data_IF_733230911957
#
_entry.id   IF_733230911957
#
_cell.length_a   1.000
_cell.length_b   1.000
_cell.length_c   1.000
_cell.angle_alpha   90.00
_cell.angle_beta   90.00
_cell.angle_gamma   90.00
#
_symmetry.space_group_name_H-M   'P 1'
#
loop_
_entity.id
_entity.type
_entity.pdbx_description
1 polymer ?
#
# COMPACT_ATOMS: atom_id res chain seq x y z
N UNK A 1 -0.43 13.40 -9.82
CA UNK A 1 1.07 12.40 -9.72
C UNK A 1 2.05 13.82 -9.51
N UNK A 2 1.82 14.20 -10.74
CA UNK A 2 3.34 15.39 -10.60
C UNK A 2 3.31 16.46 -9.09
N UNK A 3 2.04 16.89 -8.93
CA UNK A 3 2.06 17.38 -7.47
C UNK A 3 2.28 16.39 -6.28
N UNK A 4 1.70 15.30 -6.41
CA UNK A 4 2.24 14.20 -5.18
C UNK A 4 3.64 14.43 -4.91
N UNK A 5 4.39 14.30 -6.32
CA UNK A 5 5.80 14.32 -6.20
C UNK A 5 6.40 15.47 -5.58
N UNK A 6 6.20 16.36 -6.16
CA UNK A 6 6.29 17.80 -5.31
C UNK A 6 6.43 18.21 -3.65
N UNK A 7 5.11 17.46 -3.45
CA UNK A 7 4.86 17.10 -1.59
C UNK A 7 5.86 16.31 -1.31
N UNK A 8 6.22 15.29 -1.66
CA UNK A 8 7.25 14.49 -1.34
C UNK A 8 8.61 15.27 -1.12
N UNK A 9 9.06 15.78 -2.02
CA UNK A 9 10.59 16.26 -2.66
C UNK A 9 10.22 17.80 -1.78
N UNK A 10 9.35 18.19 -1.21
CA UNK A 10 9.40 19.25 -0.48
C UNK A 10 9.31 18.97 1.11
N UNK A 11 8.52 18.20 1.34
CA UNK A 11 8.99 17.46 2.36
C UNK A 11 10.18 16.79 3.08
N UNK A 12 10.81 16.15 1.84
CA UNK A 12 11.99 16.07 1.90
C UNK A 12 13.24 17.18 2.01
N UNK A 13 12.90 18.21 1.42
CA UNK A 13 13.69 19.36 2.02
C UNK A 13 13.36 20.10 3.39
N UNK A 14 12.62 19.81 4.14
CA UNK A 14 11.99 20.45 5.39
C UNK A 14 13.14 19.52 6.37
N UNK A 15 13.12 20.26 6.84
CA UNK A 15 14.29 19.18 8.43
C UNK A 15 13.32 17.83 9.16
N UNK A 16 13.47 16.91 8.94
CA UNK A 16 12.64 16.21 9.50
C UNK A 16 13.34 15.96 10.98
N UNK A 17 13.06 16.62 11.47
CA UNK A 17 13.41 16.60 13.32
C UNK A 17 12.49 15.34 13.62
N UNK A 18 10.75 15.49 13.56
CA UNK A 18 9.33 14.83 14.03
C UNK A 18 9.57 13.82 13.28
N UNK A 19 9.40 12.63 14.15
CA UNK A 19 9.31 11.06 13.78
C UNK A 19 7.97 10.57 13.06
N UNK A 20 6.91 11.24 14.02
CA UNK A 20 5.79 11.68 12.79
C UNK A 20 5.76 12.09 11.76
N UNK A 21 6.35 13.01 11.28
CA UNK A 21 5.96 14.18 10.05
C UNK A 21 7.04 12.69 8.63
N UNK A 22 8.39 12.49 9.62
CA UNK A 22 9.04 11.07 8.61
C UNK A 22 8.46 10.16 8.50
N UNK A 23 7.77 9.30 9.30
CA UNK A 23 6.94 8.47 9.21
C UNK A 23 5.69 8.48 7.87
N UNK A 24 4.78 10.09 8.07
CA UNK A 24 4.15 10.75 6.89
C UNK A 24 4.87 10.80 5.58
N UNK A 25 5.90 10.89 5.65
CA UNK A 25 6.83 11.03 4.52
C UNK A 25 7.25 9.93 3.82
N UNK A 26 7.11 8.71 4.60
CA UNK A 26 7.50 7.79 4.19
C UNK A 26 6.27 6.84 3.40
N UNK A 27 4.96 7.25 4.61
CA UNK A 27 3.50 6.65 4.26
C UNK A 27 3.19 7.58 2.40
N UNK A 28 3.89 8.44 2.18
CA UNK A 28 3.83 9.33 0.80
C UNK A 28 4.49 8.83 -0.18
N UNK A 29 5.48 8.39 0.31
CA UNK A 29 6.45 7.56 -0.98
C UNK A 29 6.17 5.96 -0.87
N UNK A 30 5.68 5.60 0.16
CA UNK A 30 5.03 4.16 -0.71
C UNK A 30 4.07 4.43 -1.38
N UNK A 31 3.04 5.38 -1.54
CA UNK A 31 2.14 5.42 -2.40
C UNK A 31 2.61 5.38 -3.23
N UNK A 32 3.54 6.73 -3.96
CA UNK A 32 4.30 7.09 -5.04
C UNK A 32 4.93 6.15 -5.72
N UNK A 33 5.96 5.21 -5.04
CA UNK A 33 6.38 4.14 -5.55
C UNK A 33 5.40 2.98 -6.33
N UNK A 34 3.95 2.85 -5.68
CA UNK A 34 3.37 2.14 -5.97
C UNK A 34 2.46 2.39 -7.05
N UNK A 35 2.52 4.09 -7.66
CA UNK A 35 2.13 4.56 -8.96
C UNK A 35 3.27 4.23 -9.78
N UNK A 36 4.53 4.64 -9.32
CA UNK A 36 5.76 4.50 -10.27
C UNK A 36 5.39 2.75 -10.99
N UNK A 37 5.70 1.98 -9.92
CA UNK A 37 5.60 0.68 -10.82
C UNK A 37 4.30 0.63 -11.40
N UNK A 38 3.04 0.98 -11.10
CA UNK A 38 1.73 0.90 -12.15
C UNK A 38 2.36 1.39 -13.39
N UNK A 39 2.90 2.78 -13.58
CA UNK A 39 3.52 3.40 -14.71
C UNK A 39 4.71 2.72 -15.31
N UNK A 40 5.39 1.66 -15.05
CA UNK A 40 6.79 0.83 -15.14
C UNK A 40 8.13 1.79 -14.80
N UNK A 41 7.59 2.40 -14.25
CA UNK A 41 8.82 4.00 -14.16
C UNK A 41 9.89 3.05 -13.06
N UNK A 42 10.13 1.98 -13.04
CA UNK A 42 10.96 1.38 -12.12
C UNK A 42 12.29 2.23 -11.86
N UNK A 43 13.36 2.83 -12.57
CA UNK A 43 14.20 3.71 -12.29
C UNK A 43 13.90 4.75 -10.92
N UNK A 44 12.80 5.40 -10.93
CA UNK A 44 12.04 6.09 -10.20
C UNK A 44 11.18 5.21 -9.06
N UNK A 45 11.04 4.23 -8.89
CA UNK A 45 10.25 3.29 -8.46
C UNK A 45 11.67 3.11 -7.18
N UNK A 46 13.06 2.94 -7.95
CA UNK A 46 14.18 2.59 -7.38
C UNK A 46 14.56 3.38 -6.35
N UNK A 47 14.78 4.77 -7.27
CA UNK A 47 15.24 5.83 -6.61
C UNK A 47 14.25 6.40 -5.09
N UNK A 48 12.87 6.59 -5.36
CA UNK A 48 12.15 6.89 -4.52
C UNK A 48 11.98 5.62 -3.34
N UNK A 49 12.39 4.11 -3.45
CA UNK A 49 12.54 3.42 -2.88
C UNK A 49 13.70 3.36 -1.58
N UNK A 50 14.63 3.77 -2.34
CA UNK A 50 15.65 3.62 -1.42
C UNK A 50 15.95 4.82 -0.24
N UNK A 51 15.06 6.08 -0.73
CA UNK A 51 14.78 6.90 -0.29
C UNK A 51 13.90 6.53 1.13
N UNK A 52 13.16 6.09 1.00
CA UNK A 52 12.00 5.54 1.93
C UNK A 52 13.09 4.29 2.77
N UNK A 53 13.89 3.74 2.86
CA UNK A 53 14.65 3.04 3.26
C UNK A 53 15.42 3.74 4.72
N UNK A 54 15.86 4.70 3.84
CA UNK A 54 16.63 5.70 4.84
C UNK A 54 15.91 6.17 6.23
N UNK A 55 14.25 6.08 5.45
CA UNK A 55 13.48 7.12 6.69
C UNK A 55 13.27 5.75 7.62
N UNK A 56 12.79 4.50 6.97
CA UNK A 56 12.83 3.41 7.85
C UNK A 56 14.03 3.30 8.99
N UNK A 57 15.38 3.47 8.01
CA UNK A 57 16.67 2.96 9.11
C UNK A 57 16.42 4.38 10.05
N UNK A 58 16.00 5.43 10.22
CA UNK A 58 16.33 6.48 10.99
C UNK A 58 14.97 6.64 11.77
N UNK A 59 14.38 5.67 12.08
CA UNK A 59 13.02 5.43 12.57
C UNK A 59 13.12 4.29 13.52
N UNK A 60 13.46 3.35 12.92
CA UNK A 60 14.31 1.81 14.07
C UNK A 60 15.43 2.14 14.57
N UNK A 61 15.98 3.06 14.30
CA UNK A 61 17.39 3.96 15.52
C UNK A 61 16.61 4.08 16.30
N UNK A 62 15.48 4.84 16.41
CA UNK A 62 14.58 5.50 17.52
C UNK A 62 13.06 4.28 17.72
N UNK A 63 13.84 3.16 17.83
CA UNK A 63 12.31 2.23 18.23
C UNK A 63 10.92 2.75 18.23
N UNK A 64 10.49 3.79 16.76
CA UNK A 64 9.42 4.70 16.61
C UNK A 64 8.54 3.98 15.70
N UNK A 65 7.32 3.62 16.03
CA UNK A 65 6.55 2.19 16.13
C UNK A 65 6.96 0.84 14.95
N UNK A 66 7.40 0.63 15.73
CA UNK A 66 7.77 -0.77 15.36
C UNK A 66 7.27 -1.72 14.10
N UNK A 67 5.77 -1.67 15.00
CA UNK A 67 4.90 -2.86 13.64
C UNK A 67 4.94 -2.03 12.52
N UNK A 68 4.34 -0.99 12.28
CA UNK A 68 4.51 -0.04 11.13
C UNK A 68 5.42 -0.28 10.03
N UNK A 69 6.97 0.03 11.32
CA UNK A 69 7.83 0.24 10.22
C UNK A 69 7.97 -1.37 9.37
N UNK A 70 7.84 -2.11 10.07
CA UNK A 70 7.65 -4.12 9.70
C UNK A 70 6.89 -3.80 8.43
N UNK A 71 5.69 -3.32 8.73
CA UNK A 71 4.73 -3.58 7.36
C UNK A 71 5.33 -3.02 5.94
N UNK A 72 5.82 -1.58 6.50
CA UNK A 72 6.59 -1.06 5.73
C UNK A 72 7.70 -1.90 4.49
N UNK A 73 8.73 -2.56 5.31
CA UNK A 73 9.53 -3.59 4.70
C UNK A 73 8.52 -4.43 4.18
N UNK A 74 8.20 -5.31 5.20
CA UNK A 74 7.08 -5.72 3.57
C UNK A 74 6.70 -5.28 2.86
N UNK A 75 5.88 -4.38 2.58
CA UNK A 75 5.41 -3.87 1.37
C UNK A 75 6.63 -3.34 0.34
N UNK A 76 7.88 -2.87 1.16
CA UNK A 76 8.98 -2.59 0.07
C UNK A 76 10.00 -4.07 -0.47
N UNK A 77 9.76 -5.46 0.01
CA UNK A 77 9.93 -6.31 -0.42
C UNK A 77 9.18 -6.69 -1.37
N UNK A 78 7.77 -6.88 -1.48
CA UNK A 78 6.73 -6.20 -2.89
C UNK A 78 7.42 -5.46 -3.46
N UNK A 79 7.73 -4.51 -3.25
CA UNK A 79 8.01 -3.36 -4.25
C UNK A 79 9.63 -3.58 -5.08
N UNK A 80 10.81 -4.36 -4.19
CA UNK A 80 11.81 -5.36 -5.02
C UNK A 80 11.64 -5.99 -6.10
N UNK A 81 10.43 -6.80 -5.64
CA UNK A 81 10.05 -8.31 -5.96
C UNK A 81 9.02 -7.35 -7.65
N UNK A 82 8.65 -6.63 -7.65
CA UNK A 82 8.47 -5.75 -9.34
C UNK A 82 8.99 -5.46 -9.85
N UNK A 83 10.04 -4.39 -9.31
CA UNK A 83 11.51 -4.29 -9.68
C UNK A 83 12.23 -5.14 -10.48
N UNK A 84 12.51 -6.67 -9.49
CA UNK A 84 13.27 -7.37 -9.71
C UNK A 84 12.40 -8.43 -9.35
N UNK A 85 11.92 -9.32 -10.65
CA UNK A 85 10.77 -10.28 -10.48
C UNK A 85 11.73 -11.62 -10.59
N UNK A 86 12.74 -12.21 -10.89
CA UNK A 86 13.61 -12.85 -10.40
C UNK A 86 14.25 -13.18 -9.06
N UNK A 87 14.00 -12.35 -8.56
CA UNK A 87 14.82 -12.30 -6.69
C UNK A 87 13.58 -12.69 -5.74
N UNK A 88 12.45 -13.05 -6.53
CA UNK A 88 11.29 -13.02 -5.93
C UNK A 88 11.26 -14.44 -4.97
N UNK A 89 11.95 -15.58 -5.24
CA UNK A 89 12.34 -16.56 -4.29
C UNK A 89 12.91 -16.08 -2.64
N UNK A 90 13.81 -14.98 -3.29
CA UNK A 90 15.01 -14.85 -1.93
C UNK A 90 14.14 -13.68 -1.23
N UNK A 91 13.66 -13.05 -1.98
CA UNK A 91 12.94 -11.49 -1.37
C UNK A 91 11.42 -11.59 -0.33
N UNK A 92 10.32 -12.48 -1.17
CA UNK A 92 9.04 -13.03 -0.62
C UNK A 92 9.31 -13.48 0.74
N UNK A 93 9.73 -14.48 1.17
CA UNK A 93 10.36 -15.16 2.88
C UNK A 93 10.42 -13.61 3.32
N UNK A 94 10.80 -12.96 3.10
CA UNK A 94 11.23 -11.68 3.78
C UNK A 94 10.02 -10.51 4.20
N UNK A 95 9.61 -10.26 3.15
CA UNK A 95 7.84 -9.61 2.87
C UNK A 95 7.36 -10.65 4.01
N UNK A 96 7.11 -11.86 3.71
CA UNK A 96 6.30 -12.66 4.98
C UNK A 96 6.42 -12.22 6.46
N UNK A 97 8.45 -12.42 6.58
CA UNK A 97 8.81 -12.23 7.82
C UNK A 97 8.37 -10.80 8.34
N UNK A 98 8.34 -10.00 7.58
CA UNK A 98 8.30 -8.68 8.18
C UNK A 98 6.63 -8.49 8.93
N UNK A 99 5.53 -8.76 7.80
CA UNK A 99 4.12 -8.39 7.95
C UNK A 99 3.78 -9.80 9.22
N UNK A 100 4.19 -10.56 9.26
CA UNK A 100 3.80 -11.62 10.70
C UNK A 100 4.63 -10.90 11.56
N UNK A 101 6.17 -10.20 11.90
CA UNK A 101 6.30 -9.68 12.68
C UNK A 101 5.35 -8.34 13.47
N UNK A 102 5.21 -7.68 12.06
CA UNK A 102 4.34 -6.19 12.32
C UNK A 102 2.93 -6.78 13.01
N UNK A 103 1.80 -8.02 12.71
CA UNK A 103 0.86 -8.75 13.33
C UNK A 103 0.95 -9.27 14.31
N UNK A 104 2.52 -9.80 14.62
CA UNK A 104 2.93 -10.14 16.14
C UNK A 104 2.82 -8.79 17.50
N UNK A 105 3.64 -8.15 17.08
CA UNK A 105 3.77 -6.63 17.35
C UNK A 105 2.03 -5.77 17.64
N UNK A 106 1.79 -5.80 16.78
CA UNK A 106 0.51 -5.45 17.11
C UNK A 106 -0.73 -6.11 16.11
N UNK A 107 -1.40 -7.08 16.39
CA UNK A 107 -2.60 -7.75 15.86
C UNK A 107 -3.56 -6.87 14.77
N UNK A 108 -3.72 -5.85 15.78
CA UNK A 108 -4.49 -4.66 14.56
C UNK A 108 -4.12 -3.97 14.02
N UNK A 109 -2.48 -3.91 13.50
CA UNK A 109 -2.15 -2.69 12.63
C UNK A 109 -3.06 -2.99 11.70
N UNK A 110 -3.97 -1.89 11.10
CA UNK A 110 -4.44 -1.58 9.90
C UNK A 110 -3.53 -2.37 8.64
N UNK A 111 -2.07 -1.22 8.77
CA UNK A 111 -1.22 -0.98 7.15
C UNK A 111 -0.74 -2.47 7.32
N UNK A 112 -0.22 -3.40 8.51
CA UNK A 112 0.48 -4.89 8.25
C UNK A 112 -0.74 -5.48 7.89
N UNK A 113 -2.06 -5.04 8.05
CA UNK A 113 -3.19 -6.29 7.52
C UNK A 113 -3.47 -5.99 6.41
N UNK A 114 -3.43 -4.54 5.40
CA UNK A 114 -3.30 -4.64 4.35
C UNK A 114 -2.26 -5.22 3.34
N UNK A 115 -0.80 -4.94 3.73
CA UNK A 115 0.04 -5.42 3.66
C UNK A 115 0.16 -7.28 3.55
N UNK A 116 -0.13 -7.53 4.62
CA UNK A 116 -0.69 -9.32 4.46
C UNK A 116 -1.23 -9.73 3.12
N UNK A 117 -2.49 -8.62 3.38
CA UNK A 117 -3.21 -9.01 1.88
C UNK A 117 -2.74 -9.04 0.50
N UNK A 118 -1.47 -7.91 0.48
CA UNK A 118 -0.68 -7.56 -0.97
C UNK A 118 -0.04 -9.12 -1.23
N UNK A 119 0.30 -9.63 -0.06
CA UNK A 119 1.28 -10.81 -0.38
C UNK A 119 0.09 -11.95 -0.91
N UNK A 120 -1.30 -12.30 0.15
CA UNK A 120 -1.61 -13.54 -0.27
C UNK A 120 -2.03 -13.03 -1.84
N UNK A 121 -1.94 -11.37 -2.27
CA UNK A 121 -3.04 -11.35 -3.64
C UNK A 121 -1.48 -11.36 -4.60
N UNK A 122 -0.64 -11.18 -4.40
CA UNK A 122 0.67 -11.49 -5.59
C UNK A 122 1.13 -12.21 -5.57
N UNK A 123 1.24 -13.50 -4.69
CA UNK A 123 2.05 -14.79 -4.30
C UNK A 123 1.48 -15.44 -5.44
N UNK A 124 2.26 -16.34 -6.19
CA UNK A 124 1.12 -17.06 -7.19
C UNK A 124 1.09 -18.25 -6.21
N UNK A 125 -0.29 -18.51 -6.54
CA UNK A 125 -1.12 -19.64 -6.10
C UNK A 125 -0.26 -21.14 -5.85
N UNK A 126 0.72 -21.43 -6.50
CA UNK A 126 1.73 -22.92 -6.28
C UNK A 126 2.05 -22.73 -4.68
N UNK A 127 2.43 -21.09 -4.18
CA UNK A 127 3.36 -20.59 -3.50
C UNK A 127 2.01 -19.80 -2.24
N UNK A 128 0.71 -20.59 -2.44
CA UNK A 128 -0.42 -20.52 -1.15
C UNK A 128 -0.89 -18.89 -1.75
N UNK A 129 -0.15 -18.48 -2.46
CA UNK A 129 -0.82 -16.95 -2.80
C UNK A 129 -2.48 -17.59 -3.20
N UNK A 130 -3.71 -16.14 -2.60
CA UNK A 130 -5.00 -16.49 -2.78
C UNK A 130 -5.63 -14.86 -2.56
N UNK A 131 -6.39 -14.66 -4.04
CA UNK A 131 -7.06 -13.56 -4.64
C UNK A 131 -8.42 -13.61 -3.19
N UNK A 132 -8.81 -14.25 -3.07
CA UNK A 132 -10.07 -14.81 -2.15
C UNK A 132 -9.54 -14.26 -0.42
N UNK A 133 -8.41 -15.00 0.06
CA UNK A 133 -7.76 -14.69 1.45
C UNK A 133 -7.37 -13.21 1.40
N UNK A 134 -6.67 -12.48 0.29
CA UNK A 134 -6.37 -11.40 0.18
C UNK A 134 -7.50 -10.63 0.46
N UNK A 135 -8.82 -10.78 -0.52
CA UNK A 135 -10.04 -9.84 -0.35
C UNK A 135 -10.50 -9.66 1.57
N UNK A 136 -10.26 -10.95 1.96
CA UNK A 136 -10.89 -11.29 3.51
C UNK A 136 -9.69 -10.36 4.20
N UNK A 137 -8.47 -10.02 4.47
CA UNK A 137 -7.69 -9.35 4.52
C UNK A 137 -8.04 -7.65 4.76
N UNK A 138 -8.19 -7.26 3.16
CA UNK A 138 -8.41 -5.87 2.97
C UNK A 138 -9.99 -5.70 3.14
N UNK A 139 -11.03 -6.29 3.49
CA UNK A 139 -12.58 -6.27 4.11
C UNK A 139 -12.32 -5.70 5.64
N UNK A 140 -11.55 -6.49 6.62
CA UNK A 140 -11.29 -6.07 7.69
C UNK A 140 -11.09 -5.01 7.44
N UNK A 141 -9.40 -4.74 6.82
CA UNK A 141 -9.31 -2.98 6.98
C UNK A 141 -10.16 -2.10 6.34
N UNK A 142 -11.26 -2.14 5.30
CA UNK A 142 -12.23 -1.59 5.42
C UNK A 142 -13.63 -1.42 6.07
N UNK A 143 -13.58 -2.09 6.85
CA UNK A 143 -14.38 -1.96 8.27
C UNK A 143 -13.59 -1.41 9.25
N UNK A 144 -12.99 -1.73 9.52
CA UNK A 144 -12.33 -0.58 10.82
C UNK A 144 -12.27 0.92 9.65
N UNK A 145 -11.80 1.40 8.87
CA UNK A 145 -12.13 2.56 8.30
C UNK A 145 -13.66 3.11 8.36
N UNK A 146 -14.60 2.11 8.01
CA UNK A 146 -15.76 2.58 8.26
C UNK A 146 -16.43 2.65 9.77
N UNK A 147 -15.84 2.05 10.74
CA UNK A 147 -15.74 2.46 11.92
C UNK A 147 -15.61 3.68 12.21
N UNK A 148 -14.42 4.34 11.97
CA UNK A 148 -14.07 5.69 12.34
C UNK A 148 -13.97 6.73 11.16
N UNK A 149 -15.36 7.35 11.00
CA UNK A 149 -15.49 8.19 9.72
C UNK A 149 -14.40 9.65 9.67
N UNK A 150 -13.63 9.93 11.06
CA UNK A 150 -12.32 11.07 10.65
C UNK A 150 -11.42 10.57 10.40
N UNK A 151 -11.21 8.70 10.58
CA UNK A 151 -9.98 8.40 9.18
C UNK A 151 -10.63 8.13 7.85
N UNK A 152 -11.29 8.22 7.74
CA UNK A 152 -12.00 8.41 6.08
C UNK A 152 -11.55 9.64 5.38
N UNK A 153 -11.71 10.53 6.05
CA UNK A 153 -11.93 11.97 5.57
C UNK A 153 -10.62 12.24 4.86
N UNK A 154 -10.41 12.52 3.37
CA UNK A 154 -9.46 12.87 2.59
C UNK A 154 -7.61 12.31 2.69
N UNK A 155 -7.94 10.92 3.29
CA UNK A 155 -7.40 9.97 3.92
C UNK A 155 -7.08 8.80 2.16
N UNK A 156 -6.13 8.86 1.79
CA UNK A 156 -5.80 7.94 0.51
C UNK A 156 -5.37 6.94 1.07
N UNK A 157 -5.27 6.53 2.00
CA UNK A 157 -4.77 4.74 2.32
C UNK A 157 -6.07 4.55 2.34
N UNK A 158 -7.65 5.39 2.90
CA UNK A 158 -8.70 4.29 2.86
C UNK A 158 -9.36 4.24 1.24
N UNK A 159 -8.84 5.25 0.17
CA UNK A 159 -9.34 5.42 -0.85
C UNK A 159 -8.51 3.86 -1.68
N UNK A 160 -7.03 3.96 -1.17
CA UNK A 160 -5.64 2.94 -1.87
C UNK A 160 -7.03 1.45 -1.35
N UNK A 161 -7.59 1.41 0.03
CA UNK A 161 -8.14 -0.30 0.59
C UNK A 161 -9.50 -0.06 -0.62
N UNK A 162 -10.08 0.72 -1.00
CA UNK A 162 -10.99 0.66 -2.01
C UNK A 162 -10.81 0.07 -3.40
N UNK A 163 -9.53 0.71 -3.65
CA UNK A 163 -9.03 0.38 -5.27
C UNK A 163 -8.88 -0.89 -5.04
N UNK A 164 -7.77 -1.37 -4.34
CA UNK A 164 -7.30 -3.12 -3.77
C UNK A 164 -8.35 -3.67 -4.02
N UNK A 165 -9.72 -3.18 -3.61
CA UNK A 165 -10.39 -4.14 -3.25
C UNK A 165 -11.81 -4.27 -4.77
N UNK A 166 -11.41 -3.38 -5.49
CA UNK A 166 -11.87 -3.21 -6.32
C UNK A 166 -11.51 -4.21 -7.83
N UNK A 167 -9.77 -4.22 -7.45
CA UNK A 167 -9.30 -4.84 -8.25
C UNK A 167 -9.01 -6.13 -8.23
N UNK A 168 -9.27 -6.58 -6.81
CA UNK A 168 -9.59 -8.01 -6.28
C UNK A 168 -10.62 -8.36 -6.74
N UNK A 169 -11.76 -7.70 -6.68
CA UNK A 169 -13.26 -8.50 -7.26
C UNK A 169 -12.75 -8.46 -8.43
N UNK A 170 -12.71 -7.22 -9.80
CA UNK A 170 -11.99 -7.58 -10.78
C UNK A 170 -11.48 -9.03 -11.16
N UNK A 171 -10.31 -9.53 -10.14
CA UNK A 171 -9.60 -10.59 -10.74
C UNK A 171 -10.02 -11.30 -10.38
N UNK A 172 -11.16 -11.56 -9.15
CA UNK A 172 -12.37 -13.13 -9.11
C UNK A 172 -13.40 -12.79 -9.83
N UNK A 173 -13.86 -11.99 -10.99
CA UNK A 173 -14.41 -12.15 -11.86
C UNK A 173 -16.08 -11.76 -11.35
N UNK A 174 -15.67 -11.04 -9.61
CA UNK A 174 -17.40 -10.75 -8.99
C UNK A 174 -17.47 -8.85 -9.31
N UNK A 175 -17.76 -8.98 -10.76
CA UNK A 175 -18.20 -7.91 -10.95
C UNK A 175 -18.97 -6.85 -10.45
N UNK A 176 -20.41 -7.04 -10.11
CA UNK A 176 -21.51 -6.09 -9.08
C UNK A 176 -20.57 -5.94 -7.72
N UNK A 177 -19.45 -6.88 -7.19
CA UNK A 177 -18.59 -6.33 -5.99
C UNK A 177 -18.12 -5.52 -6.19
N UNK A 178 -17.02 -5.10 -7.38
CA UNK A 178 -15.82 -4.78 -7.96
C UNK A 178 -16.92 -3.33 -8.29
N UNK A 179 -17.65 -3.21 -9.33
CA UNK A 179 -18.41 -2.34 -9.28
C UNK A 179 -19.49 -1.71 -7.81
N UNK A 180 -19.69 -2.41 -6.97
CA UNK A 180 -19.97 -1.29 -5.66
C UNK A 180 -19.05 -0.50 -5.43
N UNK A 181 -17.72 -1.42 -5.18
CA UNK A 181 -16.50 -0.75 -4.29
C UNK A 181 -16.26 0.52 -5.37
N UNK A 182 -16.18 0.36 -6.89
CA UNK A 182 -15.82 1.89 -7.70
C UNK A 182 -16.78 2.79 -7.75
N UNK A 183 -17.78 2.62 -7.16
CA UNK A 183 -18.71 3.66 -6.55
C UNK A 183 -18.62 4.29 -5.45
N UNK A 184 -17.85 3.29 -4.42
CA UNK A 184 -17.98 3.90 -3.23
C UNK A 184 -16.24 4.78 -3.23
N UNK A 185 -15.41 4.56 -4.34
CA UNK A 185 -14.16 5.41 -4.43
C UNK A 185 -14.80 6.50 -4.91
N UNK A 186 -15.75 7.01 -6.20
CA UNK A 186 -16.30 8.07 -6.78
C UNK A 186 -17.28 8.76 -5.43
N UNK A 187 -17.45 8.07 -4.61
CA UNK A 187 -18.41 9.09 -3.35
C UNK A 187 -17.17 9.32 -2.44
N UNK A 188 -16.30 8.92 -1.85
CA UNK A 188 -15.25 9.61 -1.67
C UNK A 188 -14.40 10.25 -2.31
N UNK A 189 -13.94 10.48 -3.44
CA UNK A 189 -12.96 11.65 -4.22
C UNK A 189 -14.04 11.63 -5.37
N UNK A 190 -15.12 12.27 -5.76
CA UNK A 190 -15.45 12.60 -6.40
C UNK A 190 -15.41 13.68 -7.88
N UNK A 191 -14.07 14.04 -7.38
CA UNK A 191 -13.10 15.36 -7.82
C UNK A 191 -11.74 14.25 -9.10
N UNK A 192 -11.58 13.41 -9.06
CA UNK A 192 -10.48 12.19 -8.58
C UNK A 192 -10.41 12.01 -10.34
N UNK A 193 -9.80 12.85 -10.68
CA UNK A 193 -9.74 11.79 -12.26
C UNK A 193 -9.30 10.74 -12.92
N UNK A 194 -8.08 10.37 -11.70
CA UNK A 194 -7.56 9.17 -12.60
C UNK A 194 -8.25 7.75 -12.17
N UNK A 195 -9.06 7.82 -10.97
CA UNK A 195 -9.87 7.04 -10.50
C UNK A 195 -11.05 6.76 -12.10
N UNK A 196 -11.59 7.58 -12.63
CA UNK A 196 -12.18 7.75 -13.68
C UNK A 196 -11.78 6.92 -14.78
N UNK A 197 -10.45 7.32 -14.87
CA UNK A 197 -10.02 7.20 -16.25
C UNK A 197 -9.14 5.94 -16.22
N UNK A 198 -8.49 5.20 -15.18
CA UNK A 198 -8.19 3.87 -15.11
C UNK A 198 -8.58 2.45 -14.31
N UNK A 199 -9.44 2.76 -13.65
CA UNK A 199 -10.10 1.71 -12.84
C UNK A 199 -11.46 1.41 -13.44
N UNK A 200 -12.27 2.95 -14.59
CA UNK A 200 -14.15 2.40 -14.93
C UNK A 200 -13.59 1.70 -16.29
N UNK A 201 -12.44 1.69 -16.99
CA UNK A 201 -12.60 0.90 -18.25
C UNK A 201 -12.23 -0.71 -17.78
N UNK A 202 -12.05 -1.06 -16.70
CA UNK A 202 -12.03 -2.47 -16.11
C UNK A 202 -12.96 -3.17 -15.89
N UNK A 203 -13.86 -2.54 -15.40
CA UNK A 203 -15.30 -3.05 -15.33
C UNK A 203 -16.56 -2.91 -16.79
N UNK A 204 -15.85 -2.90 -17.98
CA UNK A 204 -16.67 -2.93 -18.92
C UNK A 204 -16.52 -4.44 -19.22
#
# INVERSE_FOLDING_TARGET
MSEWKKIIDTMEKTSLTNNQTRLELLNYQYGYIAWCLGQKKHDEATIYLRRAEKHIDALDNKKYKPADLHAYKAAFYGYKIAITPFKASYLGPKSIWHVKKALEIEPENMFALLQYGNIYYYMPVTFGGSKETASQYYLKVEKWYEKHPQQRITNWNYINVLVTLTNTYIALGKKDKATEYYNKIVTAEPTSSWIKQEIYPQLK
#
